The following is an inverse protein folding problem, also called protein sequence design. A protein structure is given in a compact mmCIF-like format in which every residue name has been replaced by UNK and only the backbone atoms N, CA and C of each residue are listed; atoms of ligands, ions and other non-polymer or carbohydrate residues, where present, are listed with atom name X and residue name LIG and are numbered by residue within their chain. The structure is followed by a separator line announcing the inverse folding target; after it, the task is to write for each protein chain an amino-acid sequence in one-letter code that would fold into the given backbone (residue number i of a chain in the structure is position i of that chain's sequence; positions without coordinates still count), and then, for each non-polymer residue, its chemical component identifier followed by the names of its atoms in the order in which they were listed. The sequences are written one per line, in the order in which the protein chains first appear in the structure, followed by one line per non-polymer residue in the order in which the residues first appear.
data_IF_706866149908
#
_entry.id   IF_706866149908
#
_cell.length_a   1.000
_cell.length_b   1.000
_cell.length_c   1.000
_cell.angle_alpha   90.00
_cell.angle_beta   90.00
_cell.angle_gamma   90.00
#
_symmetry.space_group_name_H-M   'P 1'
#
loop_
_entity.id
_entity.type
_entity.pdbx_description
1 polymer ?
#
# COMPACT_ATOMS: atom_id res chain seq x y z
N UNK A 1 1.24 10.88 -6.92
CA UNK A 1 -0.53 11.11 -6.16
C UNK A 1 -1.00 9.51 -6.23
N UNK A 2 -1.12 9.38 -4.86
CA UNK A 2 -1.50 8.09 -4.31
C UNK A 2 -2.72 7.78 -4.97
N UNK A 3 -2.56 6.28 -5.67
CA UNK A 3 -4.33 5.67 -5.91
C UNK A 3 -4.30 4.63 -5.14
N UNK A 4 -5.31 3.87 -5.43
CA UNK A 4 -5.85 2.29 -4.93
C UNK A 4 -5.38 1.61 -5.74
N UNK A 5 -4.65 0.67 -5.71
CA UNK A 5 -3.72 -0.61 -6.46
C UNK A 5 -4.36 -1.79 -6.81
N UNK A 6 -5.31 -2.42 -8.07
CA UNK A 6 -5.70 -3.49 -7.88
C UNK A 6 -5.27 -4.90 -7.86
N UNK A 7 -5.32 -5.41 -7.46
CA UNK A 7 -4.55 -7.11 -7.44
C UNK A 7 -3.91 -7.75 -9.02
N UNK A 8 -5.13 -7.34 -9.41
CA UNK A 8 -4.57 -7.80 -11.51
C UNK A 8 -3.63 -6.79 -11.98
N UNK A 9 -3.29 -5.79 -11.15
CA UNK A 9 -2.19 -4.54 -11.63
C UNK A 9 -1.01 -5.17 -11.88
N UNK A 10 0.02 -4.23 -12.25
CA UNK A 10 1.37 -4.81 -12.24
C UNK A 10 2.15 -4.43 -11.17
N UNK A 11 2.56 -5.13 -9.92
CA UNK A 11 3.07 -4.97 -8.75
C UNK A 11 4.18 -3.82 -8.82
N UNK A 12 4.89 -3.66 -9.91
CA UNK A 12 6.26 -2.43 -10.27
C UNK A 12 5.45 -1.01 -9.71
N UNK A 13 3.84 -0.87 -10.51
CA UNK A 13 2.94 0.12 -10.06
C UNK A 13 3.52 0.26 -8.61
N UNK A 14 2.92 -0.49 -7.96
CA UNK A 14 2.37 -0.02 -6.30
C UNK A 14 4.07 -0.23 -5.73
N UNK A 15 5.56 -1.12 -6.21
CA UNK A 15 6.53 -0.91 -5.93
C UNK A 15 7.16 0.62 -5.63
N UNK A 16 7.03 1.14 -7.28
CA UNK A 16 7.36 2.28 -7.58
C UNK A 16 6.52 3.68 -6.41
N UNK A 17 5.24 3.45 -6.49
CA UNK A 17 4.80 4.10 -5.26
C UNK A 17 5.15 4.36 -4.31
N UNK A 18 5.55 3.30 -3.37
CA UNK A 18 6.35 2.96 -2.22
C UNK A 18 7.77 3.24 -2.70
N UNK A 19 8.85 3.70 -3.55
CA UNK A 19 9.70 4.01 -3.47
C UNK A 19 9.68 6.02 -3.58
N UNK A 20 8.97 6.12 -4.19
CA UNK A 20 8.52 7.85 -4.58
C UNK A 20 7.99 8.33 -3.31
N UNK A 21 6.54 7.64 -2.82
CA UNK A 21 5.90 8.22 -1.91
C UNK A 21 6.01 7.60 -0.35
N UNK A 22 6.55 6.66 0.21
CA UNK A 22 7.13 5.32 0.57
C UNK A 22 5.88 4.60 1.26
N UNK A 23 4.48 4.82 0.22
CA UNK A 23 3.46 4.04 0.55
C UNK A 23 2.85 3.73 -0.70
N UNK A 24 1.79 2.68 -0.87
CA UNK A 24 1.30 2.01 -1.83
C UNK A 24 -0.44 1.71 -1.40
N UNK A 25 -1.56 1.46 -1.57
CA UNK A 25 -2.85 1.04 -1.34
C UNK A 25 -3.26 0.33 -1.94
N UNK A 26 -3.71 -0.56 -1.71
CA UNK A 26 -3.85 -2.11 -2.48
C UNK A 26 -5.76 -2.28 -1.70
N UNK A 27 -6.22 -2.62 -3.19
CA UNK A 27 -7.41 -3.02 -2.65
C UNK A 27 -7.77 -4.57 -3.07
N UNK A 28 -8.32 -5.19 -2.03
CA UNK A 28 -8.69 -6.74 -1.97
C UNK A 28 -9.40 -7.06 -0.36
N UNK A 29 -9.76 -8.08 -0.57
CA UNK A 29 -9.58 -9.04 1.01
C UNK A 29 -8.04 -9.77 1.65
N UNK A 30 -8.38 -10.39 2.57
CA UNK A 30 -6.90 -10.81 2.65
C UNK A 30 -6.29 -12.09 1.87
N UNK A 31 -7.24 -12.62 1.56
CA UNK A 31 -6.86 -13.71 0.10
C UNK A 31 -5.81 -13.49 -1.06
N UNK A 32 -6.71 -12.17 -1.34
CA UNK A 32 -6.02 -11.71 -2.80
C UNK A 32 -5.24 -10.69 -2.58
N UNK A 33 -5.00 -9.61 -1.45
CA UNK A 33 -4.41 -8.51 -1.27
C UNK A 33 -3.06 -8.70 -0.90
N UNK A 34 -3.27 -9.85 0.40
CA UNK A 34 -1.56 -10.19 1.16
C UNK A 34 -0.78 -10.33 0.05
N UNK A 35 -1.23 -11.52 -0.90
CA UNK A 35 -0.27 -12.70 -1.85
C UNK A 35 0.53 -11.15 -2.84
N UNK A 36 -0.18 -10.03 -3.16
CA UNK A 36 -0.06 -9.03 -3.88
C UNK A 36 0.87 -8.07 -3.14
N UNK A 37 0.93 -8.19 -2.09
CA UNK A 37 1.13 -6.97 -0.82
C UNK A 37 3.12 -7.84 -0.90
N UNK A 38 2.95 -9.26 -0.32
CA UNK A 38 4.51 -9.83 -0.69
C UNK A 38 4.84 -9.94 -1.94
N UNK A 39 4.28 -9.60 -3.14
CA UNK A 39 5.32 -9.42 -4.09
C UNK A 39 5.56 -8.27 -4.00
N UNK A 40 4.90 -7.43 -4.04
CA UNK A 40 5.59 -5.80 -3.65
C UNK A 40 6.48 -5.61 -2.52
N UNK A 41 6.88 -6.27 -1.88
CA UNK A 41 7.34 -6.60 -0.58
C UNK A 41 8.54 -6.69 -1.18
N UNK A 42 8.41 -8.29 -2.05
CA UNK A 42 9.73 -8.87 -2.25
C UNK A 42 10.41 -7.96 -3.71
N UNK A 43 9.64 -7.17 -4.38
CA UNK A 43 10.42 -6.78 -5.12
C UNK A 43 10.93 -5.42 -4.60
N UNK A 44 10.78 -4.90 -3.67
CA UNK A 44 11.27 -3.94 -2.66
C UNK A 44 12.20 -4.25 -1.91
N UNK A 45 12.50 -5.95 -1.78
CA UNK A 45 13.80 -5.95 -1.24
C UNK A 45 15.29 -5.99 -1.70
N UNK A 46 15.03 -5.61 -3.54
CA UNK A 46 16.36 -5.15 -3.78
C UNK A 46 16.89 -3.75 -3.84
N UNK A 47 16.50 -3.00 -2.88
CA UNK A 47 16.66 -1.65 -2.73
C UNK A 47 16.91 -1.47 -1.75
N UNK A 48 18.16 -0.87 -1.69
CA UNK A 48 19.16 -0.45 -0.46
C UNK A 48 18.35 0.52 0.44
N UNK A 49 18.06 0.57 1.55
CA UNK A 49 17.63 1.76 2.43
C UNK A 49 15.76 2.19 2.43
N UNK A 50 15.09 0.97 2.00
CA UNK A 50 13.68 0.54 2.01
C UNK A 50 13.42 -0.66 2.77
N UNK A 51 12.99 -0.28 4.04
CA UNK A 51 12.45 -1.49 4.83
C UNK A 51 10.97 -1.36 4.45
N UNK A 52 10.01 -2.37 3.64
CA UNK A 52 9.22 -2.34 3.00
C UNK A 52 8.57 -3.34 3.97
N UNK A 53 7.39 -3.36 4.26
CA UNK A 53 6.32 -3.38 5.61
C UNK A 53 4.95 -3.79 5.23
N UNK A 54 4.19 -4.39 5.03
CA UNK A 54 2.72 -4.65 5.14
C UNK A 54 1.44 -4.12 6.42
N UNK A 55 0.41 -3.56 6.00
CA UNK A 55 -0.31 -3.71 7.49
C UNK A 55 -1.97 -3.53 6.29
N UNK A 56 -2.84 -3.34 6.81
CA UNK A 56 -4.53 -3.08 6.40
C UNK A 56 -4.72 -2.27 7.76
N UNK A 57 -5.96 -1.36 7.18
CA UNK A 57 -7.13 -0.44 8.09
C UNK A 57 -8.27 -0.79 7.56
N UNK A 58 -9.13 -0.51 8.39
CA UNK A 58 -10.61 -0.51 8.02
C UNK A 58 -11.11 0.75 7.35
N UNK A 59 -11.28 0.78 6.26
CA UNK A 59 -12.14 2.49 5.94
C UNK A 59 -13.31 2.21 5.62
N UNK A 60 -13.92 3.98 5.74
CA UNK A 60 -15.43 3.59 5.53
C UNK A 60 -16.18 3.54 4.28
N UNK A 61 -15.13 3.87 3.14
CA UNK A 61 -16.10 3.62 1.89
C UNK A 61 -15.65 2.26 1.44
N UNK A 62 -14.59 1.91 1.21
CA UNK A 62 -13.94 0.95 0.47
C UNK A 62 -13.93 -0.45 1.28
N UNK A 63 -14.37 -0.38 3.31
CA UNK A 63 -14.11 -1.32 3.76
C UNK A 63 -12.59 -1.92 4.37
N UNK A 64 -11.49 -3.05 3.75
CA UNK A 64 -10.65 -3.05 4.19
C UNK A 64 -9.71 -2.62 2.57
N UNK A 65 -8.71 -1.73 3.36
CA UNK A 65 -7.58 -1.44 2.49
C UNK A 65 -6.37 -2.08 3.12
N UNK A 66 -5.36 -2.87 2.29
CA UNK A 66 -4.19 -3.07 2.18
C UNK A 66 -2.69 -2.07 2.11
N UNK A 67 -2.01 -2.21 2.71
CA UNK A 67 -1.12 -1.29 2.72
C UNK A 67 0.05 -2.20 2.23
N UNK A 68 1.23 -1.60 1.31
CA UNK A 68 2.87 -1.33 1.91
C UNK A 68 3.54 -0.20 2.22
N UNK A 69 4.13 0.00 3.02
CA UNK A 69 4.74 1.07 3.44
C UNK A 69 6.20 0.73 4.09
N UNK A 70 7.38 1.76 3.72
CA UNK A 70 8.55 1.88 3.94
C UNK A 70 9.15 2.10 5.42
N UNK A 71 8.96 1.27 6.48
CA UNK A 71 9.83 1.29 7.90
C UNK A 71 10.36 2.43 8.15
N UNK A 72 11.44 2.44 7.45
CA UNK A 72 12.45 3.18 7.76
C UNK A 72 12.18 5.29 7.61
N UNK A 73 10.80 5.29 6.86
CA UNK A 73 9.96 6.41 6.55
C UNK A 73 8.80 6.92 7.62
N UNK A 74 8.08 6.01 7.73
CA UNK A 74 6.73 5.78 8.11
C UNK A 74 6.41 4.73 9.49
N UNK A 75 5.89 5.02 10.36
CA UNK A 75 5.37 4.40 11.16
C UNK A 75 3.73 3.97 10.31
N UNK A 76 3.37 2.87 11.15
CA UNK A 76 1.56 2.77 10.73
C UNK A 76 0.62 3.90 11.25
N UNK A 77 0.86 4.12 12.31
CA UNK A 77 0.41 5.05 12.39
C UNK A 77 0.18 6.99 11.87
N UNK A 78 1.37 6.85 10.87
CA UNK A 78 1.74 8.01 10.66
C UNK A 78 0.96 7.74 8.70
N UNK A 79 0.93 6.55 8.42
CA UNK A 79 0.44 5.78 7.12
C UNK A 79 -0.92 6.12 7.13
N UNK A 80 -1.80 5.90 8.24
CA UNK A 80 -2.90 5.27 8.05
C UNK A 80 -3.90 6.72 7.49
N UNK A 81 -3.89 7.95 7.91
CA UNK A 81 -3.88 9.19 7.70
C UNK A 81 -4.31 9.42 5.92
N UNK A 82 -3.26 8.80 5.54
CA UNK A 82 -3.09 8.80 4.32
C UNK A 82 -3.78 7.61 3.36
N UNK A 83 -3.91 6.66 4.17
CA UNK A 83 -4.69 5.47 3.83
C UNK A 83 -6.35 6.07 3.26
N UNK A 84 -6.61 6.83 4.65
CA UNK A 84 -8.33 7.20 4.99
C UNK A 84 -8.52 8.80 3.85
N UNK A 85 -7.15 9.41 3.44
CA UNK A 85 -7.57 10.53 2.34
C UNK A 85 -7.59 9.92 1.07
N UNK A 86 -7.05 8.48 1.14
CA UNK A 86 -7.35 7.94 -0.88
C UNK A 86 -8.42 7.36 -0.80
N UNK A 87 -9.13 6.92 0.22
CA UNK A 87 -10.61 5.66 0.19
C UNK A 87 -11.01 7.49 -0.10
N UNK A 88 -11.29 8.24 0.95
CA UNK A 88 -12.25 9.42 0.98
C UNK A 88 -12.15 9.64 -0.69
N UNK A 89 -10.96 9.88 -1.57
CA UNK A 89 -10.85 10.47 -3.00
C UNK A 89 -11.44 9.35 -3.85
N UNK A 90 -11.52 7.97 -3.57
CA UNK A 90 -11.84 7.31 -4.46
C UNK A 90 -13.00 7.06 -4.72
N UNK A 91 -13.98 7.86 -3.46
CA UNK A 91 -15.11 7.64 -3.23
C UNK A 91 -16.14 8.50 -4.15
N UNK A 92 -15.59 9.28 -4.86
CA UNK A 92 -16.03 10.75 -5.88
C UNK A 92 -15.54 9.83 -6.92
#
# INVERSE_FOLDING_TARGET
MTRIFQQSENVYNAADSVRLHGYAVIEGTLSSAVPYCDRVIKVLSVYEGIHATKSYLNVTNQGYLYFVYDANRYTTAEVEPFIEAVDRRSAR
#
